data_IF_467296054314
#
_entry.id   IF_467296054314
#
_cell.length_a   1.000
_cell.length_b   1.000
_cell.length_c   1.000
_cell.angle_alpha   90.00
_cell.angle_beta   90.00
_cell.angle_gamma   90.00
#
_symmetry.space_group_name_H-M   'P 1'
#
loop_
_entity.id
_entity.type
_entity.pdbx_description
1 polymer ?
#
# COMPACT_ATOMS: atom_id res chain seq x y z
N UNK A 1 13.22 22.27 -1.00
CA UNK A 1 13.52 22.31 0.44
C UNK A 1 13.09 21.02 1.60
N UNK A 2 11.82 21.26 1.44
CA UNK A 2 10.87 19.95 2.38
C UNK A 2 11.42 18.43 1.87
N UNK A 3 11.25 18.50 0.89
CA UNK A 3 11.35 17.08 -0.12
C UNK A 3 12.89 16.88 -0.01
N UNK A 4 13.93 17.46 0.11
CA UNK A 4 14.98 17.36 0.48
C UNK A 4 15.08 17.15 1.59
N UNK A 5 14.37 17.74 2.75
CA UNK A 5 14.83 17.01 4.22
C UNK A 5 14.71 15.59 4.70
N UNK A 6 13.21 15.03 3.53
CA UNK A 6 13.01 13.40 3.76
C UNK A 6 13.42 12.65 2.86
N UNK A 7 14.78 12.81 1.64
CA UNK A 7 15.83 12.30 1.04
C UNK A 7 14.40 11.90 -0.25
N UNK A 8 13.36 12.80 -0.19
CA UNK A 8 12.18 12.17 -1.61
C UNK A 8 12.33 12.72 -2.77
N UNK A 9 12.80 11.74 -4.05
CA UNK A 9 13.12 12.36 -5.19
C UNK A 9 11.01 13.15 -5.93
N UNK A 10 11.60 13.80 -6.95
CA UNK A 10 10.19 14.07 -7.61
C UNK A 10 9.98 13.71 -9.09
N UNK A 11 8.88 12.78 -9.17
CA UNK A 11 8.47 12.70 -10.85
C UNK A 11 8.07 13.90 -11.62
N UNK A 12 8.37 13.60 -12.97
CA UNK A 12 8.03 14.84 -14.17
C UNK A 12 7.04 15.86 -13.56
N UNK A 13 5.47 14.99 -12.61
CA UNK A 13 4.36 15.53 -12.83
C UNK A 13 4.25 16.03 -11.16
N UNK A 14 5.59 15.78 -10.75
CA UNK A 14 5.12 16.69 -9.37
C UNK A 14 4.98 15.38 -7.72
N UNK A 15 4.82 14.14 -9.19
CA UNK A 15 4.24 13.26 -7.79
C UNK A 15 5.71 12.03 -7.21
N UNK A 16 5.38 11.49 -5.99
CA UNK A 16 6.54 10.87 -5.48
C UNK A 16 6.05 9.56 -6.12
N UNK A 17 7.02 8.58 -6.46
CA UNK A 17 6.45 7.18 -6.73
C UNK A 17 7.29 6.48 -6.28
N UNK A 18 7.27 5.09 -6.45
CA UNK A 18 7.91 4.02 -5.86
C UNK A 18 7.48 2.84 -6.91
N UNK A 19 8.63 2.52 -7.68
CA UNK A 19 8.72 1.18 -8.80
C UNK A 19 8.33 -0.11 -8.39
N UNK A 20 7.98 -0.89 -8.33
CA UNK A 20 7.52 -2.06 -7.63
C UNK A 20 7.15 -3.29 -9.09
N UNK A 21 7.44 -4.62 -8.74
CA UNK A 21 6.86 -6.08 -9.38
C UNK A 21 5.69 -6.42 -9.26
N UNK A 22 4.53 -6.84 -10.33
CA UNK A 22 3.40 -6.51 -9.64
C UNK A 22 3.15 -8.41 -9.52
N UNK A 23 2.70 -8.67 -7.98
CA UNK A 23 2.79 -10.20 -8.11
C UNK A 23 1.17 -10.99 -7.73
N UNK A 24 0.55 -11.41 -8.10
CA UNK A 24 -0.61 -11.36 -8.14
C UNK A 24 -0.94 -12.18 -7.13
N UNK A 25 -2.17 -12.17 -6.27
CA UNK A 25 -2.31 -12.98 -5.31
C UNK A 25 -3.91 -12.93 -4.84
N UNK A 26 -4.65 -14.20 -4.49
CA UNK A 26 -6.24 -13.83 -4.23
C UNK A 26 -6.46 -13.78 -2.34
N UNK A 27 -5.05 -14.55 -1.88
CA UNK A 27 -5.44 -15.15 -0.45
C UNK A 27 -4.07 -14.84 0.04
N UNK A 28 -4.33 -14.44 1.34
CA UNK A 28 -3.42 -14.09 2.30
C UNK A 28 -3.53 -14.66 3.81
N UNK A 29 -2.67 -14.62 5.08
CA UNK A 29 -2.62 -14.43 6.28
C UNK A 29 -2.31 -13.41 7.05
N UNK A 30 -3.18 -12.93 8.09
CA UNK A 30 -1.96 -11.64 8.95
C UNK A 30 -0.37 -11.90 9.38
N UNK A 31 -0.67 -13.33 9.34
CA UNK A 31 0.78 -13.09 9.63
C UNK A 31 2.22 -13.17 8.62
N UNK A 32 1.71 -13.07 7.30
CA UNK A 32 2.49 -13.05 5.91
C UNK A 32 2.56 -11.52 5.61
N UNK A 33 1.50 -10.94 6.11
CA UNK A 33 1.65 -9.50 5.55
C UNK A 33 1.91 -8.85 7.27
N UNK A 34 2.61 -9.02 8.05
CA UNK A 34 3.07 -8.27 9.33
C UNK A 34 1.87 -7.61 10.08
N UNK A 35 0.58 -7.86 9.99
CA UNK A 35 -0.85 -7.44 10.57
C UNK A 35 -1.50 -7.94 11.31
N UNK A 36 -1.98 -7.63 12.58
CA UNK A 36 -2.86 -8.12 13.38
C UNK A 36 -4.12 -8.68 12.77
N UNK A 37 -4.66 -9.26 12.82
CA UNK A 37 -6.09 -9.86 12.71
C UNK A 37 -6.73 -8.69 13.02
N UNK A 38 -7.04 -8.10 14.38
CA UNK A 38 -7.58 -7.06 14.68
C UNK A 38 -8.26 -6.06 13.82
N UNK A 39 -6.75 -5.45 13.55
CA UNK A 39 -6.67 -4.64 12.49
C UNK A 39 -7.10 -4.94 10.94
N UNK A 40 -7.28 -6.03 10.61
CA UNK A 40 -7.72 -6.56 9.23
C UNK A 40 -9.28 -6.72 9.23
N UNK A 41 -9.60 -6.74 10.84
CA UNK A 41 -11.23 -6.92 11.09
C UNK A 41 -11.67 -5.25 10.92
N UNK A 42 -11.05 -4.65 11.62
CA UNK A 42 -11.40 -3.03 11.58
C UNK A 42 -11.20 -2.79 9.51
N UNK A 43 -10.69 -3.51 9.42
CA UNK A 43 -10.46 -3.08 7.35
C UNK A 43 -11.87 -4.04 7.17
N UNK A 44 -12.10 -4.45 7.71
CA UNK A 44 -13.56 -4.99 7.26
C UNK A 44 -13.52 -6.59 6.64
N UNK A 45 -12.20 -7.25 6.87
CA UNK A 45 -12.18 -8.54 7.32
C UNK A 45 -13.06 -9.40 7.77
N UNK A 46 -13.96 -9.80 7.96
CA UNK A 46 -14.83 -10.60 8.65
C UNK A 46 -14.49 -12.21 9.05
N UNK A 47 -14.24 -12.71 7.84
CA UNK A 47 -14.36 -14.37 7.84
C UNK A 47 -13.13 -14.60 6.84
N UNK A 48 -12.93 -15.76 7.04
CA UNK A 48 -11.72 -16.76 6.53
C UNK A 48 -12.29 -16.63 5.21
N UNK A 49 -11.39 -17.67 4.23
CA UNK A 49 -11.90 -18.17 2.83
C UNK A 49 -12.92 -19.46 3.34
N UNK A 50 -13.04 -19.80 4.28
CA UNK A 50 -13.92 -21.01 4.75
C UNK A 50 -15.37 -20.39 5.30
N UNK A 51 -15.54 -18.72 4.88
CA UNK A 51 -16.68 -18.58 6.13
C UNK A 51 -16.17 -18.53 7.40
N UNK A 52 -15.89 -19.22 8.32
CA UNK A 52 -15.56 -18.74 9.54
C UNK A 52 -14.53 -17.36 10.53
N UNK A 53 -15.55 -17.13 10.96
CA UNK A 53 -15.25 -15.36 11.81
C UNK A 53 -13.82 -15.54 11.92
N UNK A 54 -13.12 -14.29 11.39
CA UNK A 54 -11.77 -14.13 11.57
C UNK A 54 -11.69 -13.38 13.37
N UNK A 55 -10.34 -14.74 14.00
CA UNK A 55 -10.13 -15.05 14.98
C UNK A 55 -8.94 -15.01 15.47
N UNK A 56 -7.63 -15.16 14.38
CA UNK A 56 -6.42 -15.72 14.57
C UNK A 56 -5.56 -15.02 13.51
N UNK A 57 -4.66 -14.85 13.28
CA UNK A 57 -3.08 -14.50 12.76
C UNK A 57 -2.51 -15.45 11.59
N UNK A 58 -3.04 -16.54 11.77
CA UNK A 58 -3.07 -18.04 10.99
C UNK A 58 -4.49 -18.05 9.96
N UNK A 59 -5.26 -17.60 10.19
CA UNK A 59 -6.14 -17.95 9.29
C UNK A 59 -6.14 -17.06 7.90
N UNK A 60 -6.34 -18.28 6.76
CA UNK A 60 -6.34 -17.20 5.39
C UNK A 60 -7.63 -16.70 5.01
N UNK A 61 -6.94 -15.53 4.66
CA UNK A 61 -8.29 -14.47 4.13
C UNK A 61 -8.45 -14.38 2.58
N UNK A 62 -9.59 -14.11 1.84
CA UNK A 62 -9.41 -13.97 0.83
C UNK A 62 -9.41 -12.10 0.81
N UNK A 63 -8.63 -11.58 -0.27
CA UNK A 63 -7.50 -10.67 -0.65
C UNK A 63 -8.93 -9.37 -1.16
N UNK A 64 -9.50 -8.45 -0.50
CA UNK A 64 -10.48 -7.43 -1.25
C UNK A 64 -9.49 -6.82 -2.45
N UNK A 65 -10.52 -6.75 -3.76
CA UNK A 65 -9.96 -6.27 -4.71
C UNK A 65 -9.07 -5.30 -4.98
N UNK A 66 -9.02 -4.34 -4.10
CA UNK A 66 -8.26 -3.05 -4.03
C UNK A 66 -7.90 -3.08 -3.11
N UNK A 67 -7.34 -4.18 -1.95
CA UNK A 67 -5.99 -3.74 -1.10
C UNK A 67 -4.75 -4.41 -1.64
N UNK A 68 -3.94 -4.15 -0.84
CA UNK A 68 -2.45 -3.96 -1.43
C UNK A 68 -1.37 -4.38 -0.27
N UNK A 69 -0.64 -5.28 -0.56
CA UNK A 69 0.43 -5.77 0.47
C UNK A 69 1.45 -5.35 -0.28
N UNK A 70 2.51 -4.48 0.53
CA UNK A 70 3.31 -3.93 -0.35
C UNK A 70 4.94 -4.41 0.21
N UNK A 71 6.14 -4.85 -0.28
CA UNK A 71 7.16 -5.14 -0.02
C UNK A 71 7.80 -4.08 0.97
N UNK A 72 8.13 -4.67 1.93
CA UNK A 72 8.67 -4.14 3.34
C UNK A 72 10.02 -3.21 3.15
N UNK A 73 10.60 -3.45 2.06
CA UNK A 73 11.55 -2.15 1.89
C UNK A 73 10.66 -1.20 1.37
N UNK A 74 10.04 -1.03 0.69
CA UNK A 74 9.11 0.43 1.05
C UNK A 74 8.58 1.17 1.75
N UNK A 75 8.52 0.42 3.13
CA UNK A 75 7.59 1.24 3.80
C UNK A 75 8.69 2.18 4.52
N UNK A 76 9.88 2.09 4.59
CA UNK A 76 10.49 3.64 4.90
C UNK A 76 10.12 4.75 3.97
N UNK A 77 10.00 4.58 2.85
CA UNK A 77 10.01 5.06 1.57
C UNK A 77 8.42 6.24 1.26
N UNK A 78 7.79 4.97 1.72
CA UNK A 78 6.03 5.25 2.32
C UNK A 78 5.80 6.31 3.44
N UNK A 79 6.59 5.72 4.52
CA UNK A 79 6.28 6.68 5.78
C UNK A 79 7.21 7.99 5.28
N UNK A 80 8.20 8.17 5.10
CA UNK A 80 9.21 9.74 4.84
C UNK A 80 7.99 10.34 3.88
N UNK A 81 7.29 9.62 2.50
CA UNK A 81 6.52 10.60 2.15
C UNK A 81 5.01 10.90 2.82
N UNK A 82 4.61 10.25 3.58
CA UNK A 82 3.53 10.56 4.88
C UNK A 82 4.02 12.10 5.50
N UNK A 83 4.86 11.87 5.84
CA UNK A 83 5.66 12.82 6.96
C UNK A 83 6.43 14.15 5.95
N UNK A 84 6.31 14.09 4.91
CA UNK A 84 6.74 15.12 4.05
C UNK A 84 5.60 15.52 3.81
N UNK A 85 4.41 14.97 3.02
CA UNK A 85 2.78 15.47 3.28
C UNK A 85 2.37 15.85 4.28
N UNK A 86 2.42 16.19 5.44
CA UNK A 86 2.28 16.33 6.79
C UNK A 86 3.03 18.19 7.18
N UNK A 87 4.09 17.43 6.91
CA UNK A 87 5.52 18.95 6.95
C UNK A 87 5.08 19.72 5.66
N UNK A 88 4.42 19.61 4.25
CA UNK A 88 3.67 20.22 3.73
C UNK A 88 2.65 20.99 3.94
N UNK A 89 1.87 20.43 4.30
CA UNK A 89 0.08 20.92 4.88
C UNK A 89 0.88 22.13 6.33
N UNK A 90 1.18 21.62 6.99
CA UNK A 90 1.38 22.33 8.18
C UNK A 90 2.35 23.89 7.65
N UNK A 91 3.54 24.02 7.41
CA UNK A 91 4.43 24.81 6.68
C UNK A 91 4.37 25.80 5.87
N UNK A 92 3.33 25.15 4.60
CA UNK A 92 3.79 25.69 3.14
C UNK A 92 2.09 26.24 3.08
N UNK A 93 0.91 25.54 3.52
CA UNK A 93 -0.49 25.48 3.53
C UNK A 93 -1.28 26.21 4.70
N UNK A 94 -0.26 26.09 5.90
CA UNK A 94 -0.85 26.43 7.37
C UNK A 94 -2.27 25.29 7.73
N UNK A 95 -2.21 24.29 7.41
CA UNK A 95 -3.32 23.06 7.31
C UNK A 95 -2.78 21.89 8.75
N UNK A 96 -3.91 21.65 9.13
CA UNK A 96 -3.30 20.13 9.98
C UNK A 96 -2.88 19.57 9.37
N UNK A 97 -1.99 18.66 10.15
CA UNK A 97 -1.00 17.36 9.18
C UNK A 97 -2.39 16.07 9.35
N UNK A 98 -2.70 15.32 7.93
CA UNK A 98 -3.23 14.49 7.60
C UNK A 98 -2.49 13.06 8.06
N UNK A 99 -1.63 12.78 7.79
CA UNK A 99 -1.73 10.58 8.68
C UNK A 99 -1.08 10.97 9.54
N UNK A 100 -0.13 11.74 10.19
CA UNK A 100 0.44 11.80 11.90
C UNK A 100 1.34 10.09 11.88
N UNK A 101 2.09 9.50 11.01
CA UNK A 101 2.58 8.43 10.66
C UNK A 101 3.77 8.21 11.39
N UNK A 102 4.10 7.66 11.89
CA UNK A 102 5.12 7.31 13.19
C UNK A 102 6.32 6.60 12.68
N UNK A 103 5.07 4.91 12.21
CA UNK A 103 5.60 4.12 12.07
C UNK A 103 5.18 3.15 10.80
N UNK A 104 5.57 1.98 9.88
CA UNK A 104 5.08 1.70 8.44
C UNK A 104 3.56 0.96 8.74
N UNK A 105 3.05 0.80 10.60
CA UNK A 105 1.81 0.22 10.92
C UNK A 105 0.95 1.43 10.78
N UNK A 106 1.13 2.77 11.38
CA UNK A 106 0.51 3.92 10.82
C UNK A 106 -0.70 4.13 9.66
N UNK A 107 0.74 3.31 8.57
CA UNK A 107 0.09 3.80 6.75
C UNK A 107 -1.03 1.92 6.80
N UNK A 108 -0.80 1.63 7.19
CA UNK A 108 -2.38 0.47 7.30
C UNK A 108 -3.67 1.28 7.35
N UNK A 109 -4.27 1.31 6.11
CA UNK A 109 -6.03 1.55 5.82
C UNK A 109 -5.39 3.04 5.09
N UNK A 110 -4.08 3.32 4.99
CA UNK A 110 -4.11 4.30 4.24
C UNK A 110 -4.09 4.12 2.53
N UNK A 111 -4.77 5.28 1.56
CA UNK A 111 -4.87 5.22 0.36
C UNK A 111 -3.62 5.03 -0.62
N UNK A 112 -2.94 4.48 -1.70
CA UNK A 112 -2.08 4.86 -2.55
C UNK A 112 -3.13 4.65 -3.66
N UNK A 113 -2.32 5.40 -5.10
CA UNK A 113 -2.48 5.29 -5.76
C UNK A 113 -1.54 4.52 -6.71
N UNK A 114 -1.79 3.93 -7.76
CA UNK A 114 -0.81 3.12 -8.79
C UNK A 114 -1.58 3.16 -9.64
N UNK A 115 0.00 3.11 -10.70
CA UNK A 115 -0.09 3.58 -11.87
C UNK A 115 0.71 3.22 -12.45
N UNK A 116 0.43 2.44 -13.94
CA UNK A 116 1.04 1.37 -14.79
C UNK A 116 1.24 2.51 -15.70
N UNK A 117 2.93 2.11 -16.12
CA UNK A 117 3.77 3.18 -17.40
C UNK A 117 2.70 2.91 -18.68
N UNK A 118 2.80 3.92 -19.24
CA UNK A 118 1.96 4.03 -20.49
C UNK A 118 0.54 4.05 -20.26
N UNK A 119 -0.30 4.15 -19.08
CA UNK A 119 -1.21 4.58 -18.56
C UNK A 119 -1.61 5.86 -18.02
N UNK A 120 -3.21 6.50 -18.22
CA UNK A 120 -3.17 7.80 -17.58
C UNK A 120 -4.08 7.10 -16.63
N UNK A 121 -4.37 6.58 -16.31
CA UNK A 121 -5.62 6.08 -15.60
C UNK A 121 -5.05 5.15 -14.33
N UNK A 122 -5.05 5.97 -13.09
CA UNK A 122 -4.48 5.18 -11.54
C UNK A 122 -5.34 4.48 -11.58
N UNK A 123 -5.07 3.59 -10.40
CA UNK A 123 -6.07 2.22 -9.30
C UNK A 123 -6.32 3.18 -7.96
N UNK A 124 -7.38 3.33 -7.74
CA UNK A 124 -7.13 3.66 -5.70
C UNK A 124 -6.91 2.43 -4.89
N UNK A 125 -6.08 1.91 -4.51
CA UNK A 125 -5.74 0.89 -3.42
C UNK A 125 -5.51 1.54 -2.40
N UNK A 126 -6.07 0.43 -1.24
CA UNK A 126 -5.44 0.24 0.42
C UNK A 126 -4.15 -0.68 1.10
N UNK A 127 -3.49 0.10 1.59
CA UNK A 127 -2.31 -0.92 2.02
C UNK A 127 -3.35 -1.25 3.13
N UNK A 128 -3.03 -2.89 3.21
CA UNK A 128 -3.26 -3.68 3.94
C UNK A 128 -2.27 -4.37 5.45
N UNK A 129 -1.04 -4.31 4.52
CA UNK A 129 0.22 -5.25 5.28
C UNK A 129 1.41 -4.88 4.79
N UNK A 130 2.60 -5.63 4.91
CA UNK A 130 3.95 -5.60 4.59
C UNK A 130 4.29 -7.20 4.30
N UNK A 131 4.85 -7.22 3.49
CA UNK A 131 5.81 -8.65 3.02
C UNK A 131 7.29 -8.31 2.47
N UNK A 132 8.23 -9.60 3.38
CA UNK A 132 9.14 -9.64 3.46
C UNK A 132 9.94 -10.33 2.07
N UNK A 133 9.36 -9.30 0.67
CA UNK A 133 9.75 -10.02 -0.81
C UNK A 133 9.83 -8.56 -1.12
N UNK A 134 10.04 -8.80 -2.36
CA UNK A 134 10.68 -7.90 -3.55
C UNK A 134 9.59 -7.20 -5.08
N UNK A 135 8.32 -7.54 -4.29
CA UNK A 135 6.95 -6.97 -5.56
C UNK A 135 6.30 -6.77 -4.30
N UNK A 136 5.01 -6.24 -5.02
CA UNK A 136 3.58 -6.06 -4.38
C UNK A 136 2.57 -6.76 -4.84
N UNK A 137 1.93 -7.39 -3.65
CA UNK A 137 1.17 -8.48 -3.71
C UNK A 137 -0.37 -7.62 -4.05
N UNK A 138 -1.29 -8.02 -4.64
CA UNK A 138 -2.53 -7.58 -4.75
C UNK A 138 -3.13 -8.41 -5.94
N UNK A 139 -4.92 -8.04 -6.22
CA UNK A 139 -5.85 -8.97 -6.55
C UNK A 139 -5.37 -8.64 -8.06
N UNK A 140 -5.71 -9.97 -9.30
CA UNK A 140 -5.72 -10.06 -10.14
C UNK A 140 -6.44 -9.04 -10.82
N UNK A 141 -7.41 -8.90 -10.48
CA UNK A 141 -8.32 -7.87 -11.02
C UNK A 141 -7.72 -6.19 -10.81
N UNK A 142 -6.85 -5.95 -9.82
CA UNK A 142 -6.57 -4.80 -9.75
C UNK A 142 -5.01 -4.36 -11.11
N UNK A 143 -4.31 -5.97 -10.99
CA UNK A 143 -3.17 -5.68 -11.82
C UNK A 143 -4.56 -5.81 -13.24
N UNK A 144 -5.26 -6.19 -13.35
CA UNK A 144 -6.14 -6.35 -14.88
C UNK A 144 -6.76 -4.93 -15.44
N UNK A 145 -6.57 -4.11 -14.15
CA UNK A 145 -7.66 -2.42 -14.47
C UNK A 145 -6.04 -2.02 -14.26
N UNK A 146 -5.18 -1.89 -14.38
CA UNK A 146 -3.95 -1.44 -14.77
C UNK A 146 -3.43 -1.53 -15.87
N UNK A 147 -4.02 -2.76 -17.10
CA UNK A 147 -3.24 -3.30 -18.05
C UNK A 147 -2.30 -4.33 -18.04
N UNK A 148 -1.83 -4.64 -16.65
CA UNK A 148 -0.63 -5.30 -16.65
C UNK A 148 -1.28 -7.03 -16.69
N UNK A 149 0.14 -7.50 -17.30
CA UNK A 149 0.10 -9.07 -17.52
C UNK A 149 0.70 -9.92 -16.36
N UNK A 150 1.31 -9.32 -15.74
CA UNK A 150 2.15 -9.85 -14.90
C UNK A 150 3.02 -10.79 -14.89
N UNK A 151 3.86 -10.75 -16.39
CA UNK A 151 5.34 -11.11 -16.42
C UNK A 151 6.46 -10.72 -16.47
N UNK A 152 6.17 -10.31 -15.21
CA UNK A 152 7.96 -9.49 -14.79
C UNK A 152 7.49 -7.73 -14.91
N UNK A 153 6.50 -7.13 -15.27
CA UNK A 153 5.56 -6.07 -14.99
C UNK A 153 5.97 -5.23 -13.85
N UNK A 154 6.02 -4.03 -13.87
CA UNK A 154 6.45 -3.04 -12.67
C UNK A 154 5.42 -1.68 -12.75
N UNK A 155 4.92 -1.38 -11.36
CA UNK A 155 4.33 -0.08 -11.66
C UNK A 155 4.73 0.75 -10.54
N UNK A 156 4.16 1.38 -10.42
CA UNK A 156 4.16 2.74 -9.45
C UNK A 156 3.19 3.20 -8.86
#
# INVERSE_FOLDING_TARGET
LIRAKYDLPVFRDGTVRFDMSDVPVTHFTPKEIDVDWKRLHALGYTHDWEGKPLESDEQMLELFPQDFIVAENAADYFLRTAQFVDEVLVKFYGLQPYYNATSKDDLVGQLICALAPHTSGGVLSRIIGWADCSGGYAHPLFHAAKRRNCDGDEDA
#
